data_IF_637691938150
#
_entry.id   IF_637691938150
#
_cell.length_a   1.000
_cell.length_b   1.000
_cell.length_c   1.000
_cell.angle_alpha   90.00
_cell.angle_beta   90.00
_cell.angle_gamma   90.00
#
_symmetry.space_group_name_H-M   'P 1'
#
loop_
_entity.id
_entity.type
_entity.pdbx_description
1 polymer ?
#
# COMPACT_ATOMS: atom_id res chain seq x y z
N UNK A 1 -5.98 -25.42 4.37
CA UNK A 1 -4.62 -26.48 4.60
C UNK A 1 -3.90 -25.70 4.14
N UNK A 2 -3.50 -24.15 3.58
CA UNK A 2 -2.13 -23.66 3.39
C UNK A 2 -2.07 -22.22 4.25
N UNK A 3 -3.05 -22.14 5.35
CA UNK A 3 -2.89 -20.78 6.08
C UNK A 3 -1.33 -20.36 7.01
N UNK A 4 -0.91 -21.44 7.57
CA UNK A 4 0.65 -21.19 8.23
C UNK A 4 1.49 -20.94 6.69
N UNK A 5 1.47 -21.82 6.14
CA UNK A 5 2.26 -21.17 4.53
C UNK A 5 1.85 -20.06 3.80
N UNK A 6 0.81 -19.63 3.89
CA UNK A 6 0.34 -18.47 3.54
C UNK A 6 0.84 -16.85 4.46
N UNK A 7 1.06 -17.40 5.89
CA UNK A 7 1.75 -16.17 7.00
C UNK A 7 2.91 -16.38 6.63
N UNK A 8 4.02 -17.46 6.47
CA UNK A 8 4.90 -17.50 6.15
C UNK A 8 5.10 -16.83 4.44
N UNK A 9 4.79 -16.83 3.93
CA UNK A 9 4.67 -16.08 2.53
C UNK A 9 4.25 -14.75 2.43
N UNK A 10 3.74 -14.33 3.53
CA UNK A 10 3.22 -13.30 3.47
C UNK A 10 4.05 -12.32 4.52
N UNK A 11 4.68 -13.11 5.36
CA UNK A 11 5.86 -12.60 6.43
C UNK A 11 7.10 -11.93 5.95
N UNK A 12 7.64 -13.21 5.35
CA UNK A 12 8.98 -13.06 5.44
C UNK A 12 9.67 -12.46 4.45
N UNK A 13 8.97 -12.19 2.37
CA UNK A 13 9.39 -11.52 1.91
C UNK A 13 9.37 -9.94 2.03
N UNK A 14 8.05 -9.72 2.95
CA UNK A 14 7.99 -8.19 3.19
C UNK A 14 8.78 -7.70 4.24
N UNK A 15 9.13 -8.85 5.24
CA UNK A 15 10.09 -7.94 6.28
C UNK A 15 11.66 -8.25 5.33
N UNK A 16 11.86 -8.57 4.52
CA UNK A 16 12.97 -8.80 3.77
C UNK A 16 13.30 -7.15 3.38
N UNK A 17 12.00 -7.50 2.49
CA UNK A 17 12.14 -5.97 1.78
C UNK A 17 11.82 -4.65 2.86
N UNK A 18 11.81 -4.86 3.90
CA UNK A 18 11.37 -3.93 5.05
C UNK A 18 12.94 -3.55 5.39
N UNK A 19 13.72 -4.66 5.94
CA UNK A 19 14.83 -4.63 5.96
C UNK A 19 15.81 -4.31 4.89
N UNK A 20 15.87 -4.17 3.65
CA UNK A 20 16.07 -3.83 2.40
C UNK A 20 16.45 -2.44 1.96
N UNK A 21 15.05 -1.55 2.19
CA UNK A 21 14.89 -0.34 2.26
C UNK A 21 15.12 0.46 3.38
N UNK A 22 15.33 -0.23 4.32
CA UNK A 22 15.96 0.80 6.16
C UNK A 22 17.48 0.45 5.90
N UNK A 23 17.64 -0.24 5.02
CA UNK A 23 19.28 -0.44 4.89
C UNK A 23 19.71 0.54 3.64
N UNK A 24 18.93 1.38 2.63
CA UNK A 24 19.29 1.67 1.64
C UNK A 24 19.39 3.32 2.22
N UNK A 25 19.05 3.81 3.52
CA UNK A 25 19.58 4.77 4.25
C UNK A 25 20.68 4.23 4.81
N UNK A 26 21.82 4.80 4.12
CA UNK A 26 23.42 4.27 4.43
C UNK A 26 24.11 5.23 5.19
N UNK A 27 23.44 6.43 5.11
CA UNK A 27 24.10 7.94 6.20
C UNK A 27 22.72 8.11 7.43
N UNK A 28 21.93 8.07 7.13
CA UNK A 28 20.90 8.45 8.54
C UNK A 28 19.54 7.46 8.40
N UNK A 29 20.45 6.50 9.62
CA UNK A 29 19.52 5.12 9.34
C UNK A 29 18.41 5.89 10.28
N UNK A 30 17.14 5.63 9.42
CA UNK A 30 15.54 5.84 10.52
C UNK A 30 15.77 4.88 11.65
N UNK A 31 15.16 5.47 13.15
CA UNK A 31 15.28 4.64 14.17
C UNK A 31 13.94 3.37 13.95
N UNK A 32 15.01 2.21 13.83
CA UNK A 32 13.91 0.99 13.19
C UNK A 32 12.48 0.89 13.73
N UNK A 33 12.63 1.32 15.23
CA UNK A 33 10.63 0.80 16.14
C UNK A 33 10.19 2.30 14.98
N UNK A 34 10.26 3.23 14.92
CA UNK A 34 9.81 4.01 14.25
C UNK A 34 9.17 3.29 12.55
N UNK A 35 10.19 2.78 11.70
CA UNK A 35 10.03 2.00 10.73
C UNK A 35 8.71 1.11 10.97
N UNK A 36 9.17 0.15 12.06
CA UNK A 36 8.10 -1.25 12.45
C UNK A 36 7.01 -0.07 12.86
N UNK A 37 6.76 0.99 13.51
CA UNK A 37 5.97 1.45 13.22
C UNK A 37 4.63 1.58 12.33
N UNK A 38 5.55 2.24 11.86
CA UNK A 38 4.78 2.44 10.29
C UNK A 38 4.71 1.55 9.17
N UNK A 39 4.85 -0.05 9.36
CA UNK A 39 4.64 -0.89 8.90
C UNK A 39 3.60 -1.74 9.47
N UNK A 40 4.01 -1.60 10.66
CA UNK A 40 2.63 -2.10 11.71
C UNK A 40 1.27 -1.51 11.46
N UNK A 41 0.85 -0.25 11.30
CA UNK A 41 0.04 0.97 10.69
C UNK A 41 -0.56 0.43 9.31
N UNK A 42 0.23 0.36 8.33
CA UNK A 42 0.30 -0.37 6.96
C UNK A 42 -0.93 -1.70 7.13
N UNK A 43 -0.23 -2.40 7.80
CA UNK A 43 -0.40 -4.16 8.46
C UNK A 43 -1.94 -3.76 9.03
N UNK A 44 -2.29 -3.28 10.01
CA UNK A 44 -2.98 -2.81 11.18
C UNK A 44 -3.95 -1.86 10.79
N UNK A 45 -3.23 -1.03 10.83
CA UNK A 45 -4.13 0.16 11.18
C UNK A 45 -5.03 1.01 9.77
N UNK A 46 -4.12 0.86 8.14
CA UNK A 46 -4.75 1.46 7.38
C UNK A 46 -5.30 0.22 6.52
N UNK A 47 -5.34 -1.62 7.08
CA UNK A 47 -6.49 -2.31 6.55
C UNK A 47 -7.58 -1.70 7.14
N UNK A 48 -7.94 -1.83 8.54
CA UNK A 48 -8.75 -1.70 9.71
C UNK A 48 -9.95 -0.25 8.47
N UNK A 49 -8.75 0.89 8.47
CA UNK A 49 -9.47 2.08 8.03
C UNK A 49 -10.12 2.17 6.51
N UNK A 50 -9.32 0.81 5.91
CA UNK A 50 -9.38 0.70 4.36
C UNK A 50 -11.10 -0.24 4.36
N UNK A 51 -11.14 -1.09 5.29
CA UNK A 51 -12.45 -1.98 5.14
C UNK A 51 -13.69 -0.87 5.45
N UNK A 52 -13.53 -0.48 6.82
CA UNK A 52 -13.93 0.72 6.69
C UNK A 52 -14.51 1.77 5.78
N UNK A 53 -13.51 2.59 5.17
CA UNK A 53 -13.75 3.36 4.22
C UNK A 53 -14.67 2.77 2.90
N UNK A 54 -13.90 1.82 2.38
CA UNK A 54 -14.83 0.73 1.16
C UNK A 54 -15.74 1.00 1.55
N UNK A 55 -16.43 0.32 2.66
CA UNK A 55 -18.04 0.11 3.10
C UNK A 55 -18.72 1.12 2.97
N UNK A 56 -17.93 2.60 3.24
CA UNK A 56 -18.79 3.87 3.33
C UNK A 56 -19.27 3.80 1.86
N UNK A 57 -17.98 3.76 1.21
CA UNK A 57 -18.31 4.89 -0.41
C UNK A 57 -18.61 3.45 -1.06
N UNK A 58 -18.66 2.00 -0.96
CA UNK A 58 -19.78 1.29 -1.97
C UNK A 58 -20.96 1.76 -1.96
N UNK A 59 -22.09 2.15 -1.33
CA UNK A 59 -22.81 2.55 -1.25
C UNK A 59 -23.42 3.52 -1.78
N UNK A 60 -22.40 4.51 -2.16
CA UNK A 60 -22.53 5.90 -2.99
C UNK A 60 -22.17 5.57 -4.43
N UNK A 61 -21.15 4.49 -4.49
CA UNK A 61 -20.66 3.86 -5.82
C UNK A 61 -22.14 3.32 -6.79
N UNK A 62 -22.91 2.14 -5.82
CA UNK A 62 -23.99 1.77 -6.29
C UNK A 62 -24.82 2.95 -7.54
N UNK A 63 -25.20 3.84 -6.64
CA UNK A 63 -25.81 4.67 -7.54
C UNK A 63 -24.91 5.25 -9.08
N UNK A 64 -24.16 4.97 -9.11
CA UNK A 64 -23.60 5.01 -10.71
C UNK A 64 -23.52 4.03 -11.21
N UNK A 65 -22.92 2.62 -10.66
CA UNK A 65 -23.44 1.17 -11.33
C UNK A 65 -23.83 0.90 -11.58
N UNK A 66 -24.53 0.20 -13.17
CA UNK A 66 -25.39 -0.14 -13.83
C UNK A 66 -25.57 -1.90 -13.67
N UNK A 67 -24.52 -2.49 -13.32
CA UNK A 67 -25.04 -3.87 -12.52
C UNK A 67 -23.65 -4.41 -11.53
N UNK A 68 -23.88 -5.33 -10.96
CA UNK A 68 -23.31 -5.98 -9.73
C UNK A 68 -21.73 -6.01 -10.40
N UNK A 69 -21.44 -6.61 -11.48
CA UNK A 69 -19.54 -6.60 -12.29
C UNK A 69 -18.88 -5.18 -12.08
N UNK A 70 -20.08 -4.21 -12.68
CA UNK A 70 -19.40 -2.65 -12.89
C UNK A 70 -19.47 -2.02 -11.55
N UNK A 71 -20.02 -2.62 -10.32
CA UNK A 71 -19.78 -2.15 -8.99
C UNK A 71 -18.62 -2.95 -8.05
N UNK A 72 -18.23 -4.20 -9.04
CA UNK A 72 -16.95 -4.69 -8.38
C UNK A 72 -16.28 -3.82 -8.69
N UNK A 73 -15.99 -3.76 -10.35
CA UNK A 73 -14.94 -3.48 -11.08
C UNK A 73 -14.38 -1.79 -10.57
N UNK A 74 -15.32 -1.01 -9.93
CA UNK A 74 -15.38 0.22 -9.76
C UNK A 74 -14.95 0.62 -8.28
N UNK A 75 -15.54 -0.33 -7.42
CA UNK A 75 -14.82 -0.93 -5.84
C UNK A 75 -13.29 -1.04 -6.33
N UNK A 76 -12.67 -1.96 -6.46
CA UNK A 76 -11.59 -2.68 -7.29
C UNK A 76 -10.85 -1.84 -7.66
N UNK A 77 -10.86 -0.92 -9.07
CA UNK A 77 -10.18 0.08 -9.07
C UNK A 77 -10.14 1.18 -9.07
N UNK A 78 -11.57 1.87 -8.35
CA UNK A 78 -11.05 3.33 -8.19
C UNK A 78 -11.38 3.42 -6.88
N UNK A 79 -12.16 2.97 -5.98
CA UNK A 79 -13.00 3.34 -4.59
C UNK A 79 -11.43 2.73 -3.63
N UNK A 80 -11.13 1.25 -3.67
CA UNK A 80 -9.94 1.10 -3.23
C UNK A 80 -8.85 1.36 -3.12
N UNK A 81 -8.20 1.90 -4.28
CA UNK A 81 -7.39 2.89 -4.52
C UNK A 81 -6.94 4.34 -3.96
N UNK A 82 -8.00 5.01 -3.54
CA UNK A 82 -8.36 6.23 -3.18
C UNK A 82 -8.77 6.14 -2.08
N UNK A 83 -9.09 4.85 -1.22
CA UNK A 83 -9.32 4.93 0.12
C UNK A 83 -8.25 4.02 1.01
N UNK A 84 -7.36 3.54 0.37
CA UNK A 84 -6.09 2.59 1.10
C UNK A 84 -5.49 3.29 1.04
N UNK A 85 -4.74 4.07 -0.53
CA UNK A 85 -3.68 5.36 0.02
C UNK A 85 -3.77 6.33 0.83
N UNK A 86 -5.29 7.15 1.07
CA UNK A 86 -5.93 7.98 1.91
C UNK A 86 -4.86 7.80 3.37
N UNK A 87 -5.78 6.25 3.67
CA UNK A 87 -5.67 5.78 5.28
C UNK A 87 -4.32 4.79 5.57
N UNK A 88 -3.29 4.35 4.71
CA UNK A 88 -1.99 4.33 4.72
C UNK A 88 -1.23 5.80 5.21
N UNK A 89 -1.75 6.91 4.32
CA UNK A 89 -1.68 8.11 4.15
C UNK A 89 -1.63 8.90 5.31
N UNK A 90 -2.66 8.57 6.29
CA UNK A 90 -2.80 9.56 7.37
C UNK A 90 -1.70 8.74 8.61
N UNK A 91 -1.17 8.14 9.07
CA UNK A 91 0.12 8.00 9.77
C UNK A 91 1.35 8.80 9.04
N UNK A 92 1.41 9.02 8.11
CA UNK A 92 2.72 9.41 7.63
C UNK A 92 2.50 11.00 7.86
N UNK A 93 1.14 11.24 7.82
CA UNK A 93 1.02 13.14 8.53
C UNK A 93 1.42 13.26 9.94
N UNK A 94 1.37 12.11 10.45
CA UNK A 94 1.91 11.92 11.94
C UNK A 94 3.33 11.60 12.28
N UNK A 95 3.74 11.35 11.33
CA UNK A 95 5.29 10.47 11.47
C UNK A 95 6.01 12.14 10.86
N UNK A 96 5.51 12.96 9.70
CA UNK A 96 6.59 13.53 9.28
C UNK A 96 6.40 15.02 10.57
N UNK A 97 5.58 15.10 11.10
CA UNK A 97 5.58 15.75 12.52
C UNK A 97 6.29 15.58 13.22
N UNK A 98 7.34 14.10 13.56
CA UNK A 98 7.97 13.52 13.93
C UNK A 98 9.23 14.71 14.17
N UNK A 99 9.90 14.60 15.12
CA UNK A 99 11.41 14.72 15.41
C UNK A 99 12.96 14.27 14.83
N UNK A 100 11.91 12.88 14.40
CA UNK A 100 12.96 12.25 13.76
C UNK A 100 12.87 11.86 12.23
N UNK A 101 11.83 12.34 11.69
CA UNK A 101 12.30 13.07 10.47
C UNK A 101 12.67 13.98 10.25
N UNK A 102 14.13 14.27 9.92
CA UNK A 102 14.74 15.03 10.19
C UNK A 102 15.54 15.27 8.44
N UNK A 103 15.28 14.45 7.55
CA UNK A 103 15.63 14.64 6.22
C UNK A 103 14.63 14.09 5.08
N UNK A 104 15.12 14.31 3.91
CA UNK A 104 13.86 14.08 2.67
C UNK A 104 13.63 13.00 2.22
N UNK A 105 14.59 12.11 2.72
CA UNK A 105 14.52 10.39 1.99
C UNK A 105 13.33 9.84 3.10
N UNK A 106 13.44 9.99 4.49
CA UNK A 106 12.84 9.57 5.34
C UNK A 106 11.76 9.00 5.07
N UNK A 107 10.68 9.90 3.97
CA UNK A 107 9.27 9.97 3.92
C UNK A 107 9.43 8.71 2.59
N UNK A 108 10.06 8.49 2.09
CA UNK A 108 10.72 7.03 1.00
C UNK A 108 10.41 5.86 1.74
N UNK A 109 11.57 6.17 3.37
CA UNK A 109 11.79 4.90 4.23
C UNK A 109 10.55 4.58 4.41
N UNK A 110 9.82 5.42 5.47
CA UNK A 110 8.40 5.36 6.38
C UNK A 110 7.10 5.28 5.64
N UNK A 111 6.90 5.67 3.87
CA UNK A 111 5.87 5.89 3.43
C UNK A 111 6.05 3.77 3.05
N UNK A 112 7.42 3.37 2.46
CA UNK A 112 7.64 2.23 2.17
C UNK A 112 7.57 1.36 2.90
N UNK A 113 7.64 1.52 4.44
CA UNK A 113 7.22 0.86 5.61
C UNK A 113 5.68 0.21 5.08
N UNK A 114 5.23 0.98 5.60
CA UNK A 114 3.33 1.55 5.48
C UNK A 114 2.81 0.49 4.65
N UNK A 115 3.22 0.76 3.29
CA UNK A 115 2.64 0.53 2.00
C UNK A 115 3.55 -1.06 1.93
N UNK A 116 4.46 -1.54 2.17
CA UNK A 116 4.89 -2.99 2.57
C UNK A 116 3.79 -3.92 3.77
N UNK A 117 3.99 -2.81 4.96
CA UNK A 117 2.66 -3.19 5.96
C UNK A 117 1.48 -3.73 6.02
N UNK A 118 1.17 -3.14 4.42
CA UNK A 118 -0.21 -2.98 3.77
C UNK A 118 -0.24 -4.12 2.96
N UNK A 119 0.38 -4.50 2.06
CA UNK A 119 0.63 -5.96 1.30
C UNK A 119 0.98 -6.60 1.63
N UNK A 120 1.60 -6.89 2.92
CA UNK A 120 1.71 -8.18 3.70
C UNK A 120 0.15 -8.70 3.81
N UNK A 121 -0.32 -7.76 4.63
CA UNK A 121 -1.70 -8.37 4.81
C UNK A 121 -2.74 -8.64 3.88
N UNK A 122 -2.39 -7.64 2.96
CA UNK A 122 -3.35 -7.84 2.19
C UNK A 122 -2.57 -9.89 0.92
N UNK A 123 -1.79 -9.46 0.61
CA UNK A 123 -1.31 -11.00 0.58
C UNK A 123 -1.72 -12.16 1.12
N UNK A 124 -1.42 -11.72 2.11
CA UNK A 124 -2.14 -13.35 3.07
C UNK A 124 -3.21 -13.48 3.04
N UNK A 125 -4.39 -12.65 2.56
CA UNK A 125 -5.29 -12.33 2.68
C UNK A 125 -6.00 -13.27 1.35
N UNK A 126 -5.40 -12.47 0.75
CA UNK A 126 -5.58 -13.21 -1.45
C UNK A 126 -4.84 -14.44 -1.30
N UNK A 127 -4.20 -14.85 -0.65
CA UNK A 127 -3.21 -16.54 -0.44
C UNK A 127 -4.24 -17.35 0.16
N UNK A 128 -5.21 -16.99 1.32
CA UNK A 128 -5.95 -17.93 1.47
C UNK A 128 -7.19 -17.69 1.04
N UNK A 129 -7.99 -16.89 -0.03
CA UNK A 129 -8.99 -16.54 -0.74
C UNK A 129 -8.90 -17.27 -1.74
N UNK A 130 -7.85 -16.82 -2.65
CA UNK A 130 -7.35 -17.21 -3.82
C UNK A 130 -6.45 -18.47 -4.27
N UNK A 131 -5.74 -19.42 -3.64
CA UNK A 131 -5.06 -20.40 -3.28
C UNK A 131 -5.85 -21.27 -3.05
N UNK A 132 -6.57 -21.75 -3.89
CA UNK A 132 -7.91 -22.66 -3.53
C UNK A 132 -7.38 -24.74 -4.62
N UNK A 133 -5.91 -24.66 -5.20
CA UNK A 133 -5.17 -25.15 -5.45
C UNK A 133 -3.32 -25.02 -4.97
N UNK A 134 -2.25 -25.47 -5.01
CA UNK A 134 -1.11 -25.92 -4.77
C UNK A 134 -0.91 -24.69 -6.06
N UNK A 135 -1.12 -25.15 -7.15
CA UNK A 135 -0.69 -24.01 -8.84
C UNK A 135 -1.28 -22.90 -8.23
N UNK A 136 -2.12 -22.61 -8.24
CA UNK A 136 -2.64 -21.28 -8.09
C UNK A 136 -2.22 -20.49 -6.86
N UNK A 137 -2.00 -21.06 -5.86
CA UNK A 137 -1.13 -20.33 -4.26
C UNK A 137 -0.01 -20.33 -4.83
N UNK A 138 0.70 -21.09 -5.74
CA UNK A 138 2.14 -20.37 -5.85
C UNK A 138 2.19 -19.49 -6.53
N UNK A 139 1.22 -19.27 -7.59
CA UNK A 139 1.56 -18.33 -9.08
C UNK A 139 0.93 -17.00 -8.20
N UNK A 140 -0.40 -17.45 -7.38
CA UNK A 140 -0.77 -15.77 -6.88
C UNK A 140 0.33 -15.25 -5.67
N UNK A 141 1.27 -16.42 -5.08
CA UNK A 141 2.25 -15.44 -4.12
C UNK A 141 3.06 -15.06 -4.86
N UNK A 142 4.09 -15.68 -5.94
CA UNK A 142 4.95 -15.12 -6.49
C UNK A 142 4.06 -13.22 -7.70
N UNK A 143 3.14 -13.51 -7.57
CA UNK A 143 2.47 -12.54 -8.38
C UNK A 143 2.52 -11.33 -7.80
N UNK A 144 1.91 -11.80 -6.35
CA UNK A 144 1.59 -10.72 -5.08
C UNK A 144 2.67 -10.10 -4.49
N UNK A 145 3.95 -10.70 -3.94
CA UNK A 145 4.75 -10.69 -3.68
C UNK A 145 5.76 -10.19 -4.89
N UNK A 146 6.26 -10.25 -6.10
CA UNK A 146 6.84 -9.28 -6.76
C UNK A 146 6.59 -8.36 -7.03
N UNK A 147 5.23 -7.81 -7.58
CA UNK A 147 4.81 -7.16 -7.91
C UNK A 147 3.22 -5.80 -6.62
N UNK A 148 2.65 -6.48 -6.83
CA UNK A 148 1.25 -6.07 -6.11
C UNK A 148 1.83 -5.70 -4.38
N UNK A 149 2.81 -5.81 -3.81
CA UNK A 149 3.25 -5.59 -2.39
C UNK A 149 4.08 -4.37 -3.04
N UNK A 150 5.03 -4.42 -3.92
CA UNK A 150 6.20 -3.70 -4.27
C UNK A 150 5.39 -2.63 -4.71
N UNK A 151 3.90 -2.43 -5.73
CA UNK A 151 3.71 -1.31 -6.19
C UNK A 151 2.78 -0.61 -4.68
N UNK A 152 2.22 -1.23 -3.69
CA UNK A 152 2.28 -0.71 -2.36
C UNK A 152 3.11 0.41 -1.87
N UNK A 153 4.37 -0.58 -1.76
CA UNK A 153 5.34 0.15 -1.07
C UNK A 153 6.13 1.48 -1.95
N UNK A 154 5.81 1.47 -3.20
CA UNK A 154 6.17 2.63 -4.28
C UNK A 154 5.67 3.95 -4.18
N UNK A 155 3.92 3.03 -4.63
CA UNK A 155 3.01 4.05 -4.09
C UNK A 155 2.63 5.10 -3.03
N UNK A 156 2.74 4.26 -1.29
CA UNK A 156 2.93 5.27 -0.23
C UNK A 156 4.31 5.49 -0.10
N UNK A 157 5.80 5.20 -0.33
CA UNK A 157 6.88 5.72 -0.71
C UNK A 157 6.85 7.66 -1.35
N UNK A 158 6.46 7.21 -2.99
CA UNK A 158 6.25 8.47 -3.20
C UNK A 158 5.40 9.89 -2.36
N UNK A 159 3.82 8.96 -1.42
CA UNK A 159 3.60 9.89 -1.35
C UNK A 159 4.39 10.53 -0.01
N UNK A 160 4.71 9.98 0.58
CA UNK A 160 5.95 10.04 2.03
C UNK A 160 7.45 11.42 1.24
N UNK A 161 7.52 10.86 0.27
CA UNK A 161 8.68 11.67 -0.68
C UNK A 161 8.12 13.39 -0.71
N UNK A 162 7.24 13.05 -1.04
CA UNK A 162 6.34 14.08 -1.44
C UNK A 162 6.18 15.48 0.26
N UNK A 163 5.51 14.45 0.98
CA UNK A 163 5.79 15.37 2.33
C UNK A 163 7.28 15.78 2.95
N UNK A 164 8.21 14.34 2.66
CA UNK A 164 9.40 15.21 2.75
C UNK A 164 9.65 16.30 2.15
N UNK A 165 9.56 16.48 1.22
CA UNK A 165 9.65 17.21 -0.51
C UNK A 165 8.44 19.06 0.74
N UNK A 166 7.66 18.70 1.02
CA UNK A 166 6.75 19.65 1.35
C UNK A 166 6.95 19.93 2.91
N UNK A 167 7.78 19.39 3.43
CA UNK A 167 8.77 19.42 4.61
C UNK A 167 9.73 20.76 4.81
N UNK A 168 10.59 20.05 4.22
CA UNK A 168 12.11 20.97 4.10
C UNK A 168 12.31 21.81 2.89
N UNK A 169 11.35 21.57 1.57
CA UNK A 169 11.89 22.11 0.35
C UNK A 169 11.20 22.87 -0.32
N UNK A 170 9.51 22.66 0.42
CA UNK A 170 8.32 23.42 -0.54
C UNK A 170 7.75 24.59 0.16
N UNK A 171 7.42 25.14 -1.15
CA UNK A 171 6.94 26.55 -0.46
C UNK A 171 5.34 26.63 -0.45
N UNK A 172 4.69 25.33 -1.27
CA UNK A 172 3.19 25.19 -1.25
C UNK A 172 3.13 23.70 -0.78
N UNK A 173 3.26 23.63 0.90
CA UNK A 173 3.17 22.49 1.27
C UNK A 173 1.65 21.25 1.22
N UNK A 174 0.38 22.26 1.47
CA UNK A 174 -0.35 21.47 0.53
C UNK A 174 -0.08 20.90 -0.65
N UNK A 175 -0.65 22.02 -1.89
CA UNK A 175 -0.36 21.38 -3.38
C UNK A 175 0.65 20.09 -3.27
N UNK A 176 1.87 20.53 -2.56
CA UNK A 176 3.04 19.49 -2.59
C UNK A 176 1.83 17.61 -2.03
N UNK A 177 1.58 17.53 -0.73
CA UNK A 177 1.21 16.48 -0.32
C UNK A 177 -0.36 16.33 -1.05
N UNK A 178 -0.99 16.93 -1.54
CA UNK A 178 -1.78 16.91 -2.33
C UNK A 178 -1.72 15.74 -3.87
N UNK A 179 -0.47 16.55 -4.40
CA UNK A 179 -0.03 16.24 -5.68
C UNK A 179 0.66 14.48 -5.20
N UNK A 180 1.44 14.62 -4.36
CA UNK A 180 2.29 12.75 -3.64
C UNK A 180 1.07 12.03 -3.65
N UNK A 181 0.07 12.25 -2.62
CA UNK A 181 -1.20 11.82 -3.12
C UNK A 181 -1.95 11.28 -3.83
N UNK A 182 -2.52 12.11 -4.73
CA UNK A 182 -2.44 11.92 -6.13
C UNK A 182 -2.36 10.90 -6.69
N UNK A 183 -0.62 11.34 -7.25
CA UNK A 183 0.47 9.99 -7.95
C UNK A 183 0.19 8.51 -6.92
N UNK A 184 0.24 8.42 -5.76
CA UNK A 184 0.37 7.28 -5.03
C UNK A 184 -0.90 6.36 -5.58
N UNK A 185 -2.47 7.02 -5.68
CA UNK A 185 -3.82 6.78 -5.83
C UNK A 185 -3.60 6.55 -7.26
N UNK A 186 -2.90 6.95 -8.20
CA UNK A 186 -2.81 6.84 -9.42
C UNK A 186 -2.29 5.99 -9.93
N UNK A 187 -1.27 5.29 -9.51
CA UNK A 187 -0.10 4.26 -9.49
C UNK A 187 -0.70 3.11 -9.18
N UNK A 188 -1.74 2.54 -7.76
CA UNK A 188 -2.67 2.28 -7.10
C UNK A 188 -3.23 1.57 -8.39
N UNK A 189 -4.54 2.56 -8.80
CA UNK A 189 -5.28 2.92 -9.47
C UNK A 189 -4.87 1.66 -10.62
N UNK A 190 -3.77 2.55 -11.47
CA UNK A 190 -3.47 2.04 -12.34
C UNK A 190 -2.89 -0.03 -12.85
N UNK A 191 -2.46 0.07 -11.65
CA UNK A 191 -2.05 -1.24 -10.99
C UNK A 191 -3.60 -2.58 -11.24
N UNK A 192 -4.14 -1.65 -10.42
CA UNK A 192 -5.92 -2.04 -10.11
C UNK A 192 -6.38 -2.61 -11.19
N UNK A 193 -6.37 -1.33 -12.54
CA UNK A 193 -6.75 -1.58 -13.57
C UNK A 193 -6.10 -2.73 -14.66
N UNK A 194 -5.17 -2.65 -14.41
CA UNK A 194 -3.90 -3.36 -15.32
C UNK A 194 -4.41 -5.02 -15.40
N UNK A 195 -4.62 -5.52 -13.66
CA UNK A 195 -5.19 -6.84 -13.39
C UNK A 195 -6.14 -7.45 -13.40
N UNK A 196 -7.02 -5.96 -13.77
CA UNK A 196 -9.10 -6.20 -13.85
C UNK A 196 -9.81 -6.92 -14.50
N UNK A 197 -9.05 -6.83 -15.95
CA UNK A 197 -9.47 -8.05 -17.03
C UNK A 197 -8.95 -8.70 -17.76
N UNK A 198 -9.88 -10.07 -18.07
CA UNK A 198 -8.90 -10.91 -18.86
C UNK A 198 -7.89 -11.13 -19.74
N UNK A 199 -8.51 -10.17 -20.23
CA UNK A 199 -7.09 -9.97 -21.62
C UNK A 199 -6.18 -9.10 -21.33
N UNK A 200 -5.74 -8.74 -20.14
CA UNK A 200 -4.49 -7.91 -19.74
C UNK A 200 -4.38 -8.66 -18.45
N UNK A 201 -4.53 -9.27 -17.56
CA UNK A 201 -4.47 -10.24 -16.84
C UNK A 201 -3.27 -11.02 -17.49
N UNK A 202 -2.17 -11.24 -16.93
CA UNK A 202 -1.02 -12.33 -17.29
C UNK A 202 -1.39 -13.86 -16.79
N UNK A 203 -2.53 -14.20 -16.67
CA UNK A 203 -3.07 -15.48 -16.35
C UNK A 203 -4.03 -16.03 -16.79
#
# INVERSE_FOLDING_TARGET
MLILSSAFAAIIPMMAYLIIIWRFDRYDREPFKLVLMCYFWGAVGAIIFSLIGSFLFSGFISLFASSEQQLDHLGTIVVAPVVEEITKGIFLFVIVANRKFDNLTDGIVYGGAIGLGFGMTENFLYFISYGTTVSDWIAIVIIRTLFSAVMHCVATAIFGAFLGHAKFKGNNKFLLSLTGLAIAIFIHFAWNFSVSFQSTAVL
#
